data_IF_872409531466
#
_entry.id   IF_872409531466
#
_cell.length_a   1.000
_cell.length_b   1.000
_cell.length_c   1.000
_cell.angle_alpha   90.00
_cell.angle_beta   90.00
_cell.angle_gamma   90.00
#
_symmetry.space_group_name_H-M   'P 1'
#
loop_
_entity.id
_entity.type
_entity.pdbx_description
1 polymer ?
#
# COMPACT_ATOMS: atom_id res chain seq x y z
N UNK A 1 4.56 19.89 -10.68
CA UNK A 1 3.60 20.25 -10.18
C UNK A 1 2.65 19.06 -10.52
N UNK A 2 2.48 18.78 -12.13
CA UNK A 2 1.35 17.45 -12.11
C UNK A 2 1.98 16.17 -11.49
N UNK A 3 2.94 15.97 -12.35
CA UNK A 3 3.17 15.02 -11.53
C UNK A 3 2.97 14.54 -9.85
N UNK A 4 3.62 15.40 -9.43
CA UNK A 4 3.38 15.13 -7.75
C UNK A 4 1.84 15.37 -7.40
N UNK A 5 1.18 16.34 -8.44
CA UNK A 5 -0.45 16.00 -7.87
C UNK A 5 -1.17 14.19 -8.42
N UNK A 6 -0.47 13.65 -9.30
CA UNK A 6 -0.40 12.44 -9.87
C UNK A 6 0.01 11.25 -9.08
N UNK A 7 0.91 11.76 -8.48
CA UNK A 7 1.54 10.55 -7.12
C UNK A 7 0.67 10.86 -5.91
N UNK A 8 0.58 12.24 -5.50
CA UNK A 8 -0.63 11.81 -4.46
C UNK A 8 -1.94 11.66 -4.82
N UNK A 9 -2.59 11.88 -5.96
CA UNK A 9 -3.56 11.18 -6.40
C UNK A 9 -3.79 9.20 -6.65
N UNK A 10 -2.29 8.81 -6.31
CA UNK A 10 -2.64 7.65 -6.88
C UNK A 10 -3.10 6.46 -5.45
N UNK A 11 -3.91 5.52 -5.51
CA UNK A 11 -4.47 4.93 -4.65
C UNK A 11 -3.47 3.56 -4.05
N UNK A 12 -2.61 3.67 -4.95
CA UNK A 12 -1.33 2.27 -5.18
C UNK A 12 0.12 3.00 -4.15
N UNK A 13 0.13 4.21 -4.57
CA UNK A 13 1.23 5.00 -3.33
C UNK A 13 0.56 5.25 -2.46
N UNK A 14 -0.42 5.41 -1.70
CA UNK A 14 -1.25 5.43 -0.29
C UNK A 14 -1.14 4.21 0.57
N UNK A 15 -1.43 3.47 -0.48
CA UNK A 15 -1.49 1.96 0.14
C UNK A 15 -0.57 1.56 0.45
N UNK A 16 0.99 1.44 -0.57
CA UNK A 16 2.08 1.27 0.17
C UNK A 16 2.47 1.87 1.01
N UNK A 17 2.62 3.07 1.26
CA UNK A 17 2.72 4.29 2.15
C UNK A 17 1.95 3.58 3.50
N UNK A 18 0.84 3.73 3.47
CA UNK A 18 0.69 3.10 5.10
C UNK A 18 0.93 1.59 4.88
N UNK A 19 0.94 0.65 4.13
CA UNK A 19 1.79 -0.52 4.24
C UNK A 19 2.80 -0.20 5.12
N UNK A 20 3.95 0.74 4.93
CA UNK A 20 5.05 1.12 4.85
C UNK A 20 5.05 1.50 6.43
N UNK A 21 3.96 2.62 6.61
CA UNK A 21 3.93 3.62 7.95
C UNK A 21 3.50 2.44 9.25
N UNK A 22 3.08 1.37 8.97
CA UNK A 22 2.38 0.30 9.53
C UNK A 22 3.67 -0.24 10.44
N UNK A 23 4.41 -0.54 9.45
CA UNK A 23 5.73 -1.56 9.30
C UNK A 23 6.61 -1.04 10.52
N UNK A 24 6.88 0.30 10.18
CA UNK A 24 7.80 1.41 10.62
C UNK A 24 7.16 1.56 12.24
N UNK A 25 5.39 1.81 12.52
CA UNK A 25 5.07 2.36 13.87
C UNK A 25 5.13 0.67 14.31
N UNK A 26 5.06 -0.58 13.96
CA UNK A 26 5.53 -1.92 14.75
C UNK A 26 7.25 -2.06 15.16
N UNK A 27 7.85 -1.61 14.42
CA UNK A 27 9.14 -2.02 14.69
C UNK A 27 9.72 -1.10 16.01
N UNK A 28 9.05 0.52 15.69
CA UNK A 28 9.31 1.40 16.67
C UNK A 28 8.92 1.01 17.98
N UNK A 29 7.46 0.84 18.19
CA UNK A 29 6.50 0.47 19.23
C UNK A 29 6.34 -1.62 19.26
N UNK A 30 7.26 -2.09 19.43
CA UNK A 30 6.59 -3.49 19.55
C UNK A 30 5.48 -4.30 20.20
N UNK A 31 4.87 -3.30 20.95
CA UNK A 31 3.76 -3.34 21.91
C UNK A 31 2.74 -2.76 21.73
N UNK A 32 2.75 -2.09 20.10
CA UNK A 32 1.45 -2.08 19.46
C UNK A 32 0.68 -3.15 19.07
N UNK A 33 -0.74 -2.78 18.99
CA UNK A 33 -1.96 -3.78 19.62
C UNK A 33 -2.26 -4.65 18.13
N UNK A 34 -1.05 -5.15 17.55
CA UNK A 34 -0.95 -5.67 15.83
C UNK A 34 -0.12 -7.04 16.49
N UNK A 35 -0.69 -8.04 15.91
CA UNK A 35 0.29 -9.14 16.07
C UNK A 35 1.07 -9.27 14.64
N UNK A 36 2.05 -10.16 14.93
CA UNK A 36 2.88 -10.45 13.42
C UNK A 36 2.31 -11.07 12.55
N UNK A 37 1.27 -12.22 12.66
CA UNK A 37 0.19 -12.58 11.96
C UNK A 37 -0.83 -11.36 11.07
N UNK A 38 -1.23 -10.62 11.90
CA UNK A 38 -1.88 -9.78 11.49
C UNK A 38 -1.42 -8.64 10.66
N UNK A 39 -0.29 -8.28 10.87
CA UNK A 39 0.48 -7.75 10.43
C UNK A 39 0.74 -8.25 8.95
N UNK A 40 1.07 -9.60 8.77
CA UNK A 40 1.46 -10.20 7.55
C UNK A 40 0.10 -9.93 6.38
N UNK A 41 -0.96 -10.31 7.36
CA UNK A 41 -2.21 -10.56 6.73
C UNK A 41 -2.32 -9.29 5.95
N UNK A 42 -2.50 -7.99 6.81
CA UNK A 42 -2.45 -6.90 6.48
C UNK A 42 -2.07 -6.84 4.99
N UNK A 43 -0.66 -6.71 5.60
CA UNK A 43 0.32 -6.82 3.76
C UNK A 43 -0.14 -7.44 2.73
N UNK A 44 -0.71 -9.03 3.52
CA UNK A 44 -0.64 -9.81 2.01
C UNK A 44 -2.19 -8.92 0.83
N UNK A 45 -2.89 -8.52 1.93
CA UNK A 45 -4.20 -7.73 1.00
C UNK A 45 -3.69 -5.95 0.77
N UNK A 46 -2.77 -5.35 0.67
CA UNK A 46 -2.21 -4.79 0.28
C UNK A 46 -1.34 -5.19 -0.79
N UNK A 47 -0.73 -5.57 -1.43
CA UNK A 47 0.45 -6.53 -2.52
C UNK A 47 -1.03 -6.48 -3.34
N UNK A 48 -2.31 -7.25 -2.99
CA UNK A 48 -2.81 -7.96 -3.88
C UNK A 48 -3.60 -6.66 -4.22
N UNK A 49 -4.07 -6.32 -3.67
CA UNK A 49 -4.60 -4.42 -4.15
C UNK A 49 -3.56 -3.43 -4.81
N UNK A 50 -2.94 -3.50 -4.23
CA UNK A 50 -1.49 -2.76 -5.55
C UNK A 50 -1.51 -3.21 -6.81
N UNK A 51 -1.15 -4.86 -6.84
CA UNK A 51 -0.90 -5.28 -7.97
C UNK A 51 -2.33 -5.42 -8.97
N UNK A 52 -4.00 -5.60 -8.41
CA UNK A 52 -4.85 -5.10 -8.72
C UNK A 52 -4.86 -4.21 -9.98
N UNK A 53 -4.94 -2.62 -9.07
CA UNK A 53 -4.95 -1.60 -9.24
C UNK A 53 -3.77 -1.43 -10.31
N UNK A 54 -2.11 -2.33 -10.61
CA UNK A 54 -1.76 -1.86 -11.27
C UNK A 54 -1.88 -2.67 -12.99
N UNK A 55 -2.62 -4.09 -12.81
CA UNK A 55 -3.19 -4.55 -13.51
C UNK A 55 -4.17 -3.83 -14.20
N UNK A 56 -5.57 -3.09 -13.79
CA UNK A 56 -6.64 -2.00 -14.57
C UNK A 56 -5.88 -1.32 -15.01
N UNK A 57 -4.66 -0.32 -14.29
CA UNK A 57 -4.73 0.71 -14.92
C UNK A 57 -3.05 0.10 -16.10
N UNK A 58 -2.98 -0.74 -16.65
CA UNK A 58 -2.11 -1.06 -17.28
C UNK A 58 -3.15 -1.56 -18.82
N UNK A 59 -3.97 -2.61 -18.27
CA UNK A 59 -4.99 -2.76 -19.17
C UNK A 59 -5.72 -1.93 -20.05
N UNK A 60 -6.34 -0.85 -19.12
CA UNK A 60 -7.33 0.80 -19.24
C UNK A 60 -5.93 1.45 -20.23
N UNK A 61 -4.58 1.28 -21.01
CA UNK A 61 -3.47 1.74 -21.52
C UNK A 61 -4.12 0.98 -22.71
N UNK A 62 -4.46 -0.28 -22.88
CA UNK A 62 -4.35 -1.19 -24.10
C UNK A 62 -5.39 -1.26 -24.70
N UNK A 63 -6.17 -0.84 -23.98
CA UNK A 63 -7.59 -0.77 -24.90
C UNK A 63 -7.93 0.80 -25.37
#
# INVERSE_FOLDING_TARGET
>A
MEKFKQLLGSRKFWAALIGLALVIVKAWQPDFPLAEEQLTAVIYVLVAYILGTGIEDGLSRAA
#
